data_IF_025269854447
#
_entry.id   IF_025269854447
#
_cell.length_a   1.000
_cell.length_b   1.000
_cell.length_c   1.000
_cell.angle_alpha   90.00
_cell.angle_beta   90.00
_cell.angle_gamma   90.00
#
_symmetry.space_group_name_H-M   'P 1'
#
loop_
_entity.id
_entity.type
_entity.pdbx_description
1 polymer ?
#
# COMPACT_ATOMS: atom_id res chain seq x y z
N UNK A 1 -12.99 -42.51 -14.92
CA UNK A 1 -13.59 -43.14 -16.07
C UNK A 1 -14.30 -44.24 -15.65
N UNK A 2 -15.62 -44.21 -16.44
CA UNK A 2 -16.55 -45.44 -16.30
C UNK A 2 -15.95 -46.59 -16.31
N UNK A 3 -17.02 -47.36 -15.46
CA UNK A 3 -16.12 -49.05 -16.05
C UNK A 3 -16.99 -49.39 -17.15
N UNK A 4 -15.92 -50.53 -17.59
CA UNK A 4 -16.28 -50.90 -19.30
C UNK A 4 -18.37 -51.65 -18.90
N UNK A 5 -18.25 -52.66 -17.62
CA UNK A 5 -20.00 -52.96 -17.96
C UNK A 5 -20.66 -51.85 -17.83
N UNK A 6 -20.37 -50.05 -17.55
CA UNK A 6 -21.27 -49.12 -17.60
C UNK A 6 -21.82 -48.73 -18.69
N UNK A 7 -20.46 -49.10 -19.09
CA UNK A 7 -20.73 -48.90 -20.97
C UNK A 7 -21.45 -49.68 -21.65
N UNK A 8 -20.82 -50.96 -21.26
CA UNK A 8 -21.80 -51.74 -22.15
C UNK A 8 -23.45 -51.63 -22.10
N UNK A 9 -23.81 -51.13 -20.80
CA UNK A 9 -25.69 -51.01 -20.03
C UNK A 9 -25.61 -49.94 -21.31
N UNK A 10 -24.78 -48.89 -20.97
CA UNK A 10 -25.54 -47.65 -21.59
C UNK A 10 -25.43 -47.81 -23.13
N UNK A 11 -24.49 -48.63 -23.71
CA UNK A 11 -24.53 -49.06 -25.06
C UNK A 11 -25.92 -49.44 -25.98
N UNK A 12 -25.94 -50.70 -24.70
CA UNK A 12 -27.47 -51.28 -25.16
C UNK A 12 -28.71 -50.94 -24.73
N UNK A 13 -28.76 -50.09 -24.12
CA UNK A 13 -29.82 -49.21 -23.73
C UNK A 13 -29.94 -48.08 -24.91
N UNK A 14 -29.10 -47.40 -25.23
CA UNK A 14 -29.25 -46.29 -26.67
C UNK A 14 -29.71 -47.38 -27.79
N UNK A 15 -29.17 -48.50 -28.11
CA UNK A 15 -29.00 -49.54 -29.10
C UNK A 15 -30.78 -49.72 -29.21
N UNK A 16 -31.14 -49.80 -27.84
CA UNK A 16 -32.31 -50.24 -28.23
C UNK A 16 -33.69 -49.35 -28.06
N UNK A 17 -33.39 -48.12 -27.40
CA UNK A 17 -33.99 -47.10 -27.32
C UNK A 17 -34.81 -46.36 -28.73
N UNK A 18 -33.30 -46.57 -29.92
CA UNK A 18 -33.16 -45.99 -31.45
C UNK A 18 -33.78 -47.42 -32.13
N UNK A 19 -34.03 -48.60 -31.84
CA UNK A 19 -34.28 -49.71 -32.53
C UNK A 19 -33.18 -49.81 -33.35
N UNK A 20 -32.44 -49.76 -33.16
CA UNK A 20 -30.78 -50.01 -34.19
C UNK A 20 -30.86 -51.39 -34.94
N UNK A 21 -30.65 -51.90 -35.85
CA UNK A 21 -30.35 -53.11 -36.57
C UNK A 21 -29.06 -53.08 -37.78
N UNK A 22 -27.94 -54.43 -37.45
CA UNK A 22 -26.94 -54.49 -37.78
C UNK A 22 -27.45 -54.68 -39.24
N UNK A 23 -28.42 -55.36 -39.68
CA UNK A 23 -28.90 -55.55 -41.05
C UNK A 23 -29.37 -54.69 -41.91
N UNK A 24 -29.29 -53.39 -41.21
CA UNK A 24 -29.85 -52.08 -42.40
C UNK A 24 -28.54 -51.48 -42.12
N UNK A 25 -27.35 -51.61 -41.66
CA UNK A 25 -26.26 -51.03 -41.73
C UNK A 25 -26.41 -50.07 -40.91
N UNK A 26 -26.86 -50.14 -39.76
CA UNK A 26 -26.64 -49.25 -38.55
C UNK A 26 -25.30 -49.29 -37.52
N UNK A 27 -24.63 -48.07 -37.57
CA UNK A 27 -23.41 -48.03 -36.78
C UNK A 27 -23.89 -46.85 -35.50
N UNK A 28 -22.95 -47.57 -34.31
CA UNK A 28 -23.37 -46.68 -32.94
C UNK A 28 -21.67 -46.74 -32.56
N UNK A 29 -21.11 -45.64 -32.03
CA UNK A 29 -20.06 -44.94 -30.77
C UNK A 29 -20.46 -44.39 -30.01
N UNK A 30 -20.36 -44.49 -29.15
CA UNK A 30 -20.52 -43.82 -27.79
C UNK A 30 -19.37 -43.63 -26.74
N UNK A 31 -18.97 -42.52 -26.57
CA UNK A 31 -17.62 -42.21 -25.81
C UNK A 31 -17.90 -41.48 -24.86
N UNK A 32 -17.28 -41.53 -23.89
CA UNK A 32 -17.07 -40.94 -22.50
C UNK A 32 -16.41 -39.68 -22.46
N UNK A 33 -16.78 -38.21 -22.61
CA UNK A 33 -16.23 -37.68 -22.39
C UNK A 33 -16.79 -36.50 -21.49
N UNK A 34 -15.68 -35.79 -20.45
CA UNK A 34 -16.53 -35.29 -19.46
C UNK A 34 -17.08 -33.63 -19.82
N UNK A 35 -17.99 -33.62 -19.64
CA UNK A 35 -19.31 -32.60 -20.01
C UNK A 35 -18.58 -30.74 -19.38
N UNK A 36 -17.60 -31.16 -18.54
CA UNK A 36 -16.66 -29.86 -18.05
C UNK A 36 -15.24 -30.71 -18.71
N UNK A 37 -14.61 -30.81 -18.89
CA UNK A 37 -13.59 -30.17 -19.71
C UNK A 37 -12.99 -28.91 -18.81
N UNK A 38 -13.04 -29.23 -17.40
CA UNK A 38 -11.65 -28.81 -16.76
C UNK A 38 -10.68 -29.06 -17.32
N UNK A 39 -10.38 -28.37 -18.39
CA UNK A 39 -9.18 -28.74 -18.81
C UNK A 39 -8.20 -27.64 -17.28
N UNK A 40 -7.74 -28.66 -16.90
CA UNK A 40 -7.16 -27.91 -15.81
C UNK A 40 -6.22 -26.67 -17.23
N UNK A 41 -7.02 -25.97 -16.83
CA UNK A 41 -6.28 -24.07 -16.61
C UNK A 41 -5.23 -24.54 -16.05
N UNK A 42 -3.90 -25.02 -16.01
CA UNK A 42 -2.63 -25.08 -16.77
C UNK A 42 -2.18 -23.92 -17.10
N UNK A 43 -3.12 -22.94 -16.37
CA UNK A 43 -1.90 -21.56 -15.76
C UNK A 43 -2.30 -21.64 -13.90
N UNK A 44 -2.07 -22.00 -12.90
CA UNK A 44 -2.00 -21.58 -11.59
C UNK A 44 -2.81 -20.17 -11.83
N UNK A 45 -3.90 -19.93 -11.18
CA UNK A 45 -3.50 -18.18 -11.10
C UNK A 45 -2.40 -17.55 -10.59
N UNK A 46 -1.92 -16.97 -11.51
CA UNK A 46 -0.71 -16.13 -11.05
C UNK A 46 -0.49 -15.84 -9.04
N UNK A 47 0.33 -16.50 -9.05
CA UNK A 47 0.43 -16.21 -7.35
C UNK A 47 -0.54 -15.15 -6.58
N UNK A 48 -0.11 -13.52 -7.31
CA UNK A 48 -0.67 -12.13 -6.70
C UNK A 48 -2.67 -12.35 -6.87
N UNK A 49 -2.63 -13.07 -7.80
CA UNK A 49 -4.74 -13.59 -7.58
C UNK A 49 -5.05 -14.32 -7.07
N UNK A 50 -3.62 -15.57 -6.36
CA UNK A 50 -4.48 -16.80 -5.20
C UNK A 50 -5.45 -15.93 -4.13
N UNK A 51 -6.11 -16.30 -4.05
CA UNK A 51 -7.21 -15.61 -3.02
C UNK A 51 -5.93 -15.73 -1.29
N UNK A 52 -5.05 -16.48 -1.17
CA UNK A 52 -3.92 -16.67 -0.32
C UNK A 52 -3.35 -15.58 -0.19
N UNK A 53 -2.81 -15.20 -1.46
CA UNK A 53 -1.87 -13.86 -1.11
C UNK A 53 -3.14 -12.64 -0.78
N UNK A 54 -3.95 -12.48 -1.73
CA UNK A 54 -4.67 -11.72 -0.98
C UNK A 54 -5.06 -11.17 1.06
N UNK A 55 -5.51 -12.58 1.36
CA UNK A 55 -5.45 -12.78 2.42
C UNK A 55 -4.48 -12.23 3.30
N UNK A 56 -3.28 -13.06 2.94
CA UNK A 56 -1.75 -12.35 3.59
C UNK A 56 -1.45 -10.71 3.50
N UNK A 57 -1.62 -10.84 2.38
CA UNK A 57 -1.41 -8.85 2.18
C UNK A 57 -2.48 -8.19 3.24
N UNK A 58 -4.02 -8.70 3.23
CA UNK A 58 -4.74 -7.92 3.82
C UNK A 58 -4.60 -8.11 5.55
N UNK A 59 -4.22 -8.76 5.64
CA UNK A 59 -3.82 -9.47 7.06
C UNK A 59 -2.52 -8.44 7.78
N UNK A 60 -1.24 -8.83 6.83
CA UNK A 60 -0.31 -7.66 7.03
C UNK A 60 -0.44 -6.02 7.02
N UNK A 61 -1.55 -5.91 5.94
CA UNK A 61 -1.65 -4.15 6.06
C UNK A 61 -2.93 -4.21 7.13
N UNK A 62 -3.29 -5.03 8.15
CA UNK A 62 -4.30 -4.41 8.69
C UNK A 62 -2.76 -4.24 10.14
N UNK A 63 -2.06 -4.99 10.48
CA UNK A 63 -0.94 -5.05 11.58
C UNK A 63 0.04 -3.99 10.82
N UNK A 64 -0.16 -3.62 9.61
CA UNK A 64 0.83 -2.38 9.17
C UNK A 64 0.07 -1.22 9.64
N UNK A 65 -1.05 -0.98 9.41
CA UNK A 65 -1.76 -0.22 9.60
C UNK A 65 -1.78 0.40 11.58
N UNK A 66 -2.14 -0.54 11.94
CA UNK A 66 -1.67 -0.24 13.70
C UNK A 66 -0.61 0.17 13.98
N UNK A 67 0.55 -0.59 13.24
CA UNK A 67 1.70 -0.31 13.50
C UNK A 67 2.43 1.23 13.16
N UNK A 68 1.87 1.94 11.71
CA UNK A 68 1.59 2.99 11.67
C UNK A 68 0.91 3.89 12.60
N UNK A 69 -0.28 3.73 12.94
CA UNK A 69 -0.86 4.24 14.06
C UNK A 69 -0.37 4.74 15.80
N UNK A 70 0.63 3.73 16.04
CA UNK A 70 1.48 3.39 17.20
C UNK A 70 2.88 4.03 16.82
N UNK A 71 3.33 4.29 15.66
CA UNK A 71 4.86 4.83 15.15
C UNK A 71 4.43 6.47 15.69
N UNK A 72 3.12 6.69 14.90
CA UNK A 72 2.62 8.28 15.04
C UNK A 72 2.48 8.60 16.35
N UNK A 73 1.86 7.98 16.83
CA UNK A 73 1.69 8.15 18.71
C UNK A 73 2.77 8.29 19.33
N UNK A 74 3.95 7.40 19.09
CA UNK A 74 5.18 7.28 19.53
C UNK A 74 5.93 8.42 19.37
N UNK A 75 5.86 9.02 18.40
CA UNK A 75 6.31 10.01 17.99
C UNK A 75 5.87 11.42 17.88
N UNK A 76 4.22 11.75 18.16
CA UNK A 76 3.94 12.66 18.77
C UNK A 76 3.66 12.80 19.95
N UNK A 77 3.63 11.82 20.78
CA UNK A 77 3.94 11.82 22.72
C UNK A 77 5.36 11.44 23.20
N UNK A 78 5.18 10.26 23.15
CA UNK A 78 6.57 9.36 23.79
C UNK A 78 8.02 10.54 23.36
N UNK A 79 8.03 10.66 22.48
CA UNK A 79 9.11 11.65 22.12
C UNK A 79 9.41 12.98 22.37
N UNK A 80 8.37 13.51 22.94
CA UNK A 80 8.48 15.07 23.18
C UNK A 80 8.67 15.16 24.83
N UNK A 81 8.07 13.31 25.24
CA UNK A 81 8.18 13.09 26.82
C UNK A 81 10.06 13.28 27.32
N UNK A 82 9.85 12.28 26.35
CA UNK A 82 11.80 11.45 26.66
C UNK A 82 12.56 12.93 26.62
N UNK A 83 12.30 13.61 25.29
CA UNK A 83 12.85 14.89 25.05
C UNK A 83 12.91 15.96 26.49
N UNK A 84 11.85 16.08 26.73
CA UNK A 84 11.51 17.22 28.07
C UNK A 84 12.41 16.66 29.19
N UNK A 85 12.38 15.56 29.44
CA UNK A 85 13.14 15.02 30.31
C UNK A 85 14.39 14.64 30.78
N UNK A 86 15.18 14.79 29.26
CA UNK A 86 16.47 14.45 28.98
C UNK A 86 16.53 16.54 29.55
N UNK A 87 16.18 16.89 28.59
CA UNK A 87 16.65 18.59 28.76
C UNK A 87 16.24 18.93 30.55
N UNK A 88 15.49 18.71 31.47
CA UNK A 88 15.38 19.22 32.29
C UNK A 88 16.60 17.96 33.43
N UNK A 89 16.95 17.00 32.99
CA UNK A 89 17.85 15.91 33.61
C UNK A 89 19.34 16.77 33.62
N UNK A 90 19.32 17.25 32.17
CA UNK A 90 20.55 18.07 31.72
C UNK A 90 20.57 19.77 32.22
N UNK A 91 19.53 20.46 32.62
CA UNK A 91 19.40 21.35 33.17
C UNK A 91 19.73 20.99 35.06
N UNK A 92 19.32 19.91 35.21
CA UNK A 92 19.60 19.75 36.55
C UNK A 92 20.90 19.35 36.54
N UNK A 93 21.91 18.72 35.67
CA UNK A 93 23.32 18.36 35.84
C UNK A 93 24.32 19.63 35.87
N UNK A 94 23.98 20.86 34.76
CA UNK A 94 24.45 21.90 34.98
C UNK A 94 24.52 22.81 36.37
N UNK A 95 23.28 23.12 36.86
CA UNK A 95 23.20 23.63 38.22
C UNK A 95 24.09 23.01 39.28
N UNK A 96 24.44 21.58 39.28
CA UNK A 96 25.07 21.06 40.18
C UNK A 96 26.50 20.83 39.69
N UNK A 97 27.27 21.31 38.35
CA UNK A 97 28.90 20.99 38.25
C UNK A 97 28.93 23.07 37.92
N UNK A 98 28.29 23.59 38.35
CA UNK A 98 28.95 24.65 38.44
C UNK A 98 29.25 25.50 39.90
N UNK A 99 30.59 25.63 40.21
CA UNK A 99 30.86 26.11 41.24
C UNK A 99 30.80 27.67 40.90
N UNK A 100 30.34 28.24 41.76
CA UNK A 100 29.69 29.68 42.08
C UNK A 100 30.76 30.64 41.20
N UNK A 101 30.32 30.71 39.36
CA UNK A 101 31.07 32.09 38.56
C UNK A 101 29.82 32.55 38.19
N UNK A 102 29.19 33.80 38.69
CA UNK A 102 28.43 34.73 38.14
C UNK A 102 28.11 35.16 36.93
N UNK A 103 27.74 33.93 35.89
CA UNK A 103 27.75 34.84 34.91
C UNK A 103 25.90 34.23 34.74
N UNK A 104 25.05 35.78 34.39
CA UNK A 104 23.66 35.73 34.09
C UNK A 104 23.53 35.12 32.68
N UNK A 105 23.08 33.18 33.09
CA UNK A 105 22.23 33.04 32.03
C UNK A 105 20.65 33.27 31.76
N UNK A 106 20.85 34.47 30.94
CA UNK A 106 19.68 35.09 30.37
C UNK A 106 19.09 34.16 29.76
N UNK A 107 18.21 34.15 30.72
CA UNK A 107 16.50 32.47 29.74
C UNK A 107 16.37 33.68 28.54
N UNK A 108 16.75 32.73 27.34
CA UNK A 108 15.94 33.98 26.09
C UNK A 108 14.25 34.59 26.35
N UNK A 109 14.17 35.53 26.55
CA UNK A 109 12.66 35.92 26.31
C UNK A 109 11.64 35.81 25.58
N UNK A 110 10.57 35.46 25.85
CA UNK A 110 9.63 35.16 24.93
C UNK A 110 9.41 35.45 23.75
N UNK A 111 10.55 36.87 23.73
CA UNK A 111 10.54 37.83 22.40
C UNK A 111 11.65 37.38 21.86
N UNK A 112 12.58 36.99 22.06
CA UNK A 112 14.15 36.66 21.55
C UNK A 112 13.84 35.33 20.87
N UNK A 113 12.64 34.18 21.18
CA UNK A 113 12.57 33.22 21.17
C UNK A 113 11.99 33.44 19.58
N UNK A 114 10.39 33.86 19.61
CA UNK A 114 9.66 34.59 18.46
C UNK A 114 10.49 35.48 17.43
N UNK A 115 11.56 36.03 17.78
CA UNK A 115 12.29 36.30 16.84
C UNK A 115 13.37 35.49 16.26
N UNK A 116 13.56 34.99 16.77
CA UNK A 116 14.51 33.20 15.78
C UNK A 116 13.80 32.31 15.38
N UNK A 117 11.94 32.22 15.80
CA UNK A 117 11.17 31.33 14.44
C UNK A 117 10.43 32.37 13.63
N UNK A 118 10.60 33.51 13.32
CA UNK A 118 10.45 34.23 12.54
C UNK A 118 11.60 34.03 11.69
N UNK A 119 12.90 34.32 12.19
CA UNK A 119 13.91 34.35 11.29
C UNK A 119 14.08 33.23 10.90
N UNK A 120 13.74 32.14 11.22
CA UNK A 120 14.01 30.65 10.32
C UNK A 120 12.57 30.06 9.63
N UNK A 121 11.42 30.95 9.98
CA UNK A 121 10.65 31.24 9.22
C UNK A 121 11.05 31.62 7.65
N UNK A 122 11.44 32.50 7.65
CA UNK A 122 11.81 33.50 6.84
C UNK A 122 13.30 32.66 6.23
N UNK A 123 13.71 32.17 6.37
CA UNK A 123 15.09 31.16 5.63
C UNK A 123 14.63 30.08 5.47
N UNK A 124 12.98 29.47 6.01
CA UNK A 124 12.70 28.44 5.31
C UNK A 124 12.24 28.64 4.10
N UNK A 125 11.41 30.08 4.19
CA UNK A 125 10.83 30.66 2.96
C UNK A 125 11.53 31.05 1.92
N UNK A 126 12.93 31.19 2.00
CA UNK A 126 13.83 31.99 0.85
C UNK A 126 14.29 30.12 0.38
N UNK A 127 14.71 29.32 1.16
CA UNK A 127 14.96 27.57 0.36
C UNK A 127 13.82 27.44 0.16
N UNK A 128 12.51 27.52 0.42
CA UNK A 128 11.43 26.94 -0.58
C UNK A 128 11.56 27.36 -1.79
N UNK A 129 11.13 28.80 -1.81
CA UNK A 129 11.48 29.58 -3.26
C UNK A 129 12.81 29.63 -4.35
N UNK A 130 13.60 29.39 -3.52
CA UNK A 130 14.86 28.77 -4.75
C UNK A 130 14.56 27.32 -5.21
N UNK A 131 14.21 26.74 -4.25
CA UNK A 131 13.69 25.47 -4.80
C UNK A 131 12.80 25.28 -6.07
N UNK A 132 11.62 26.07 -5.60
CA UNK A 132 10.67 25.74 -6.63
C UNK A 132 11.21 26.81 -8.15
N UNK A 133 12.18 27.52 -8.11
CA UNK A 133 12.57 28.51 -8.88
C UNK A 133 13.65 27.00 -9.75
N UNK A 134 14.26 26.19 -9.02
CA UNK A 134 15.18 25.19 -9.55
C UNK A 134 14.47 24.30 -10.05
N UNK A 135 13.01 23.46 -9.62
CA UNK A 135 12.19 22.92 -10.08
C UNK A 135 11.39 23.73 -11.74
N UNK A 136 11.48 24.91 -11.49
CA UNK A 136 11.13 25.52 -12.78
C UNK A 136 12.37 25.43 -14.03
N UNK A 137 13.71 25.50 -13.50
CA UNK A 137 14.32 25.60 -14.40
C UNK A 137 14.42 24.36 -14.80
N UNK A 138 14.71 22.99 -14.01
CA UNK A 138 14.98 21.82 -14.87
C UNK A 138 13.66 21.24 -15.13
N UNK A 139 12.98 21.77 -15.44
CA UNK A 139 11.18 20.93 -15.96
C UNK A 139 10.39 22.03 -16.43
N UNK A 140 10.48 22.75 -17.23
CA UNK A 140 9.88 24.01 -17.62
C UNK A 140 8.06 23.45 -17.94
N UNK A 141 8.15 21.82 -18.78
CA UNK A 141 6.97 21.53 -19.26
C UNK A 141 5.94 21.19 -17.87
N UNK A 142 6.25 20.93 -16.93
CA UNK A 142 5.63 20.11 -15.39
C UNK A 142 4.91 21.73 -15.29
N UNK A 143 5.54 22.70 -15.07
CA UNK A 143 5.13 23.70 -14.51
C UNK A 143 4.30 24.68 -15.51
N UNK A 144 3.93 24.35 -16.74
CA UNK A 144 3.06 24.78 -17.47
C UNK A 144 2.24 24.02 -17.37
N UNK A 145 2.10 22.78 -17.36
CA UNK A 145 1.29 21.87 -17.12
C UNK A 145 0.08 22.44 -15.83
N UNK A 146 1.06 23.05 -14.33
CA UNK A 146 0.12 22.83 -13.88
C UNK A 146 -0.51 24.32 -13.46
N UNK A 147 0.20 25.26 -14.17
CA UNK A 147 -0.75 26.75 -14.62
C UNK A 147 -1.54 26.63 -15.10
N UNK A 148 -1.68 25.29 -16.54
CA UNK A 148 -2.93 25.25 -17.53
C UNK A 148 -4.05 24.59 -16.53
N UNK A 149 -3.52 23.60 -15.49
CA UNK A 149 -4.54 23.43 -14.75
C UNK A 149 -5.13 24.41 -14.04
N UNK A 150 -4.96 25.53 -12.78
CA UNK A 150 -5.12 26.08 -12.36
C UNK A 150 -5.79 27.19 -13.17
N UNK A 151 -5.73 27.75 -14.33
CA UNK A 151 -6.44 28.33 -15.42
C UNK A 151 -7.49 27.45 -15.87
N UNK A 152 -7.67 26.57 -15.84
CA UNK A 152 -8.48 25.74 -16.57
C UNK A 152 -9.54 25.24 -15.39
N UNK A 153 -9.95 25.63 -14.43
CA UNK A 153 -10.48 25.22 -13.18
C UNK A 153 -11.41 26.57 -12.58
N UNK A 154 -10.79 28.19 -13.99
CA UNK A 154 -12.60 29.07 -13.79
C UNK A 154 -13.53 28.45 -14.13
N UNK A 155 -14.73 27.84 -13.14
CA UNK A 155 -15.79 28.26 -14.17
C UNK A 155 -16.07 29.09 -14.45
N UNK A 156 -16.99 29.01 -15.81
CA UNK A 156 -17.96 30.21 -16.47
C UNK A 156 -18.92 30.61 -15.77
#
# INVERSE_FOLDING_TARGET
ALSQEKMDQINNLVREAMGFSQNRGDTLSVVNTPFNSVADNGGELPFWQKQAFIDLLSTLGRYLLVALVAWLLWRKLVKPMLTKQQQAAALRQQVNTSPISAQPVKQPSNEELQQRRKLQQRTTAEAQTERVREMAEQDPRVVALVIRQWMSTEPQ
#
